data_IF_198513014708
#
_entry.id   IF_198513014708
#
_cell.length_a   1.000
_cell.length_b   1.000
_cell.length_c   1.000
_cell.angle_alpha   90.00
_cell.angle_beta   90.00
_cell.angle_gamma   90.00
#
_symmetry.space_group_name_H-M   'P 1'
#
loop_
_entity.id
_entity.type
_entity.pdbx_description
1 polymer ?
#
# COMPACT_ATOMS: atom_id res chain seq x y z
N UNK A 1 0.47 -3.47 7.68
CA UNK A 1 -0.50 -2.27 8.68
C UNK A 1 -0.38 -0.66 7.95
N UNK A 2 1.17 -0.43 7.42
CA UNK A 2 1.12 1.11 6.70
C UNK A 2 -0.04 0.78 5.21
N UNK A 3 -0.27 -0.04 4.58
CA UNK A 3 -1.00 0.27 3.64
C UNK A 3 -2.47 0.14 4.05
N UNK A 4 -2.90 0.10 5.14
CA UNK A 4 -4.35 0.17 5.43
C UNK A 4 -4.93 1.42 6.32
N UNK A 5 -3.21 2.14 6.53
CA UNK A 5 -3.05 3.64 7.13
C UNK A 5 -3.07 4.79 6.06
N UNK A 6 -3.83 5.93 6.77
CA UNK A 6 -4.11 7.07 5.46
C UNK A 6 -2.76 8.43 5.93
N UNK A 7 -2.51 9.46 5.64
CA UNK A 7 -2.14 10.66 6.41
C UNK A 7 -2.01 10.72 7.48
N UNK A 8 -3.11 10.65 8.39
CA UNK A 8 -3.38 10.78 9.71
C UNK A 8 -2.35 10.36 10.58
N UNK A 9 -2.16 8.85 10.22
CA UNK A 9 -1.24 7.97 11.08
C UNK A 9 0.35 8.50 10.65
N UNK A 10 0.87 9.31 9.81
CA UNK A 10 1.88 10.19 9.70
C UNK A 10 2.50 11.25 10.37
N UNK A 11 0.90 12.13 11.02
CA UNK A 11 0.88 13.25 11.74
C UNK A 11 1.52 12.85 13.29
N UNK A 12 2.34 13.69 13.72
CA UNK A 12 3.20 13.89 14.98
C UNK A 12 2.32 13.97 16.08
N UNK A 13 2.13 12.74 17.38
CA UNK A 13 0.77 12.87 18.00
C UNK A 13 1.94 13.89 19.45
N UNK A 14 1.39 13.61 20.12
CA UNK A 14 1.37 15.04 21.78
C UNK A 14 1.66 13.45 22.44
N UNK A 15 2.35 13.92 23.70
CA UNK A 15 2.61 13.06 24.58
C UNK A 15 1.44 12.31 25.14
N UNK A 16 0.19 13.14 25.31
CA UNK A 16 -1.06 12.59 25.75
C UNK A 16 -2.18 11.63 25.29
N UNK A 17 -1.77 12.20 23.61
CA UNK A 17 -2.19 11.38 22.63
C UNK A 17 -1.54 9.86 22.57
N UNK A 18 -0.02 9.77 22.69
CA UNK A 18 0.60 8.93 23.06
C UNK A 18 0.21 7.34 24.05
N UNK A 19 -0.16 8.01 24.82
CA UNK A 19 -0.71 7.28 26.11
C UNK A 19 -1.37 6.25 25.94
N UNK A 20 -2.38 6.59 24.87
CA UNK A 20 -3.06 5.37 24.17
C UNK A 20 -2.54 3.60 24.40
N UNK A 21 -1.29 3.86 23.79
CA UNK A 21 -0.16 2.92 23.84
C UNK A 21 0.14 2.38 25.33
N UNK A 22 -0.13 1.01 25.87
CA UNK A 22 -0.19 0.59 26.77
C UNK A 22 1.37 0.95 27.13
N UNK A 23 2.53 1.17 26.52
CA UNK A 23 4.00 1.16 27.13
C UNK A 23 4.21 2.57 27.44
N UNK A 24 3.76 3.61 27.09
CA UNK A 24 3.52 5.08 27.38
C UNK A 24 2.72 5.31 28.41
N UNK A 25 1.81 4.66 28.33
CA UNK A 25 0.55 4.82 29.63
C UNK A 25 1.73 4.01 30.70
N UNK A 26 2.26 2.99 30.93
CA UNK A 26 3.13 2.49 32.07
C UNK A 26 3.83 3.40 32.52
N UNK A 27 4.68 4.02 31.27
CA UNK A 27 5.88 5.09 31.92
C UNK A 27 5.21 6.28 32.35
N UNK A 28 4.36 7.07 31.81
CA UNK A 28 3.21 8.19 32.20
C UNK A 28 3.16 7.75 34.11
N UNK A 29 2.00 6.48 34.12
CA UNK A 29 2.05 5.81 35.74
C UNK A 29 3.30 5.67 36.39
N UNK A 30 4.33 5.55 36.07
CA UNK A 30 5.26 5.38 36.79
C UNK A 30 5.94 6.56 37.38
N UNK A 31 5.93 7.49 36.08
CA UNK A 31 6.38 9.07 36.78
C UNK A 31 5.66 9.91 37.14
N UNK A 32 3.98 9.19 37.33
CA UNK A 32 2.90 10.27 38.32
C UNK A 32 3.20 10.04 39.55
N UNK A 33 2.79 11.10 40.33
CA UNK A 33 2.68 11.58 41.62
C UNK A 33 1.43 12.15 42.18
N UNK A 34 0.60 11.58 43.56
CA UNK A 34 0.12 11.77 43.99
C UNK A 34 0.34 13.05 44.96
N UNK A 35 -0.01 14.40 45.14
CA UNK A 35 -0.14 15.66 45.85
C UNK A 35 -1.36 15.40 47.34
N UNK A 36 -0.78 15.50 48.26
CA UNK A 36 -1.40 15.40 49.71
C UNK A 36 -1.38 16.47 49.42
N UNK A 37 -2.15 17.14 51.33
CA UNK A 37 -1.70 18.03 51.56
C UNK A 37 -0.49 18.24 52.00
N UNK A 38 0.36 17.27 52.73
CA UNK A 38 1.79 17.55 53.11
C UNK A 38 2.70 16.72 52.66
N UNK A 39 2.64 15.89 51.78
CA UNK A 39 3.31 15.10 51.62
C UNK A 39 3.13 14.12 49.34
N UNK A 40 4.22 14.65 49.16
CA UNK A 40 3.91 13.82 47.81
C UNK A 40 4.58 12.48 47.65
N UNK A 41 3.21 11.41 47.49
CA UNK A 41 3.65 10.02 46.66
C UNK A 41 3.85 9.56 45.30
N UNK A 42 4.37 8.50 44.91
CA UNK A 42 4.41 7.65 44.07
C UNK A 42 2.37 7.10 43.60
N UNK A 43 2.51 7.74 42.01
CA UNK A 43 1.01 7.02 42.12
C UNK A 43 1.26 5.42 41.74
N UNK A 44 2.61 4.60 41.40
CA UNK A 44 2.37 3.33 41.45
C UNK A 44 3.12 3.25 43.06
N UNK A 45 2.44 2.09 43.33
CA UNK A 45 2.74 1.59 44.73
C UNK A 45 3.59 0.58 45.06
N UNK A 46 3.25 -0.59 43.57
CA UNK A 46 3.84 -1.55 43.36
C UNK A 46 3.96 -2.06 42.09
N UNK A 47 4.65 -2.94 41.62
CA UNK A 47 4.39 -3.12 39.97
C UNK A 47 5.28 -4.57 40.01
N UNK A 48 4.35 -5.75 39.66
CA UNK A 48 4.06 -7.39 38.77
C UNK A 48 4.03 -7.00 37.60
N UNK A 49 5.23 -8.24 37.08
CA UNK A 49 5.06 -9.10 35.93
C UNK A 49 4.15 -10.04 36.20
N UNK A 50 2.92 -10.13 35.76
CA UNK A 50 2.05 -11.37 35.94
C UNK A 50 2.50 -12.78 34.91
N UNK A 51 2.97 -12.03 33.40
CA UNK A 51 3.11 -12.71 32.43
C UNK A 51 4.41 -12.27 31.89
N UNK A 52 5.58 -13.02 31.80
CA UNK A 52 6.24 -12.87 30.97
C UNK A 52 6.78 -13.20 29.61
N UNK A 53 5.80 -12.24 28.52
CA UNK A 53 5.72 -13.12 26.84
C UNK A 53 7.15 -13.36 26.79
N UNK A 54 7.59 -14.40 26.56
CA UNK A 54 9.10 -14.63 25.83
C UNK A 54 8.59 -14.53 24.20
N UNK A 55 8.87 -13.42 23.47
CA UNK A 55 8.46 -13.30 21.84
C UNK A 55 10.00 -14.61 21.24
N UNK A 56 9.02 -15.45 21.18
CA UNK A 56 9.70 -16.74 19.87
C UNK A 56 10.18 -15.90 18.87
N UNK A 57 11.44 -15.97 18.40
CA UNK A 57 11.96 -15.60 16.84
C UNK A 57 11.63 -16.29 15.79
N UNK A 58 10.12 -16.27 15.76
CA UNK A 58 9.79 -16.81 14.53
C UNK A 58 10.59 -16.27 13.13
N UNK A 59 11.18 -17.74 12.72
CA UNK A 59 12.29 -17.52 10.95
C UNK A 59 10.95 -16.47 10.20
N UNK A 60 11.78 -15.24 9.79
CA UNK A 60 11.69 -14.22 8.52
C UNK A 60 11.40 -14.46 7.67
N UNK A 61 10.38 -14.29 6.59
CA UNK A 61 10.62 -14.57 5.29
C UNK A 61 11.69 -14.45 4.53
N UNK A 62 12.44 -15.17 3.78
CA UNK A 62 13.37 -14.78 3.44
C UNK A 62 14.16 -13.72 2.73
N UNK A 63 12.69 -13.36 1.93
CA UNK A 63 12.92 -11.89 1.21
C UNK A 63 12.22 -10.69 2.05
N UNK A 64 12.79 -9.77 1.77
CA UNK A 64 12.49 -8.36 2.15
C UNK A 64 11.25 -8.10 1.81
N UNK A 65 10.39 -7.40 2.41
CA UNK A 65 9.06 -6.64 1.03
C UNK A 65 9.23 -6.02 -0.26
N UNK A 66 10.61 -5.26 0.08
CA UNK A 66 11.23 -4.34 -1.18
C UNK A 66 12.01 -5.42 -1.95
N UNK A 67 12.16 -6.44 -1.38
CA UNK A 67 13.04 -7.22 -2.22
C UNK A 67 12.17 -8.31 -3.30
N UNK A 68 11.01 -8.11 -2.67
CA UNK A 68 9.65 -9.00 -3.24
C UNK A 68 9.38 -7.98 -4.51
N UNK A 69 9.22 -6.68 -4.22
CA UNK A 69 8.47 -5.78 -5.28
C UNK A 69 9.33 -5.41 -6.00
N UNK A 70 10.70 -5.52 -6.00
CA UNK A 70 12.10 -5.10 -6.99
C UNK A 70 11.94 -6.63 -8.04
N UNK A 71 11.85 -7.77 -7.38
CA UNK A 71 11.81 -9.13 -8.25
C UNK A 71 10.32 -8.90 -9.24
N UNK A 72 9.52 -8.40 -8.28
CA UNK A 72 8.24 -8.51 -9.33
C UNK A 72 8.50 -7.56 -10.83
N UNK A 73 8.93 -6.35 -10.22
CA UNK A 73 9.17 -5.22 -11.20
C UNK A 73 10.63 -6.21 -12.26
N UNK A 74 11.73 -6.42 -11.90
CA UNK A 74 11.97 -7.04 -12.64
C UNK A 74 11.34 -8.13 -13.75
N UNK A 75 10.88 -9.10 -12.94
CA UNK A 75 9.94 -9.98 -14.05
C UNK A 75 8.76 -9.25 -15.08
N UNK A 76 8.08 -8.17 -14.47
CA UNK A 76 7.04 -7.78 -14.84
C UNK A 76 7.69 -6.80 -16.51
N UNK A 77 8.99 -6.06 -15.92
CA UNK A 77 10.26 -5.61 -16.45
C UNK A 77 10.71 -6.82 -18.31
N UNK A 78 10.84 -8.15 -17.57
CA UNK A 78 11.53 -9.13 -19.10
C UNK A 78 10.10 -9.37 -19.65
N UNK A 79 8.91 -9.91 -18.97
CA UNK A 79 7.89 -10.13 -19.83
C UNK A 79 7.17 -8.89 -20.85
N UNK A 80 7.37 -8.19 -20.24
CA UNK A 80 6.69 -6.75 -21.02
C UNK A 80 7.72 -6.51 -22.06
N UNK A 81 8.86 -6.44 -22.11
CA UNK A 81 10.08 -6.43 -23.11
C UNK A 81 9.80 -7.42 -24.07
N UNK A 82 9.93 -8.84 -23.74
CA UNK A 82 9.53 -9.90 -24.38
C UNK A 82 8.18 -9.52 -25.00
N UNK A 83 7.22 -9.32 -24.58
CA UNK A 83 6.01 -8.84 -25.92
C UNK A 83 6.62 -7.90 -26.76
N UNK A 84 6.73 -6.86 -25.90
CA UNK A 84 7.17 -5.98 -27.02
C UNK A 84 7.90 -6.09 -28.35
N UNK A 85 9.31 -7.11 -28.10
CA UNK A 85 9.88 -7.36 -29.08
C UNK A 85 8.96 -8.63 -29.97
N UNK A 86 8.29 -9.37 -29.44
CA UNK A 86 7.26 -10.49 -30.27
C UNK A 86 5.90 -9.72 -30.64
N UNK A 87 5.86 -8.48 -30.59
CA UNK A 87 4.57 -7.70 -30.76
C UNK A 87 3.31 -8.20 -30.60
N UNK A 88 3.32 -9.12 -29.14
CA UNK A 88 2.32 -9.89 -28.68
C UNK A 88 2.39 -9.37 -27.23
N UNK A 89 1.32 -9.20 -26.72
CA UNK A 89 1.02 -8.81 -25.28
C UNK A 89 0.89 -9.91 -24.27
N UNK A 90 1.85 -10.12 -23.25
CA UNK A 90 1.26 -11.55 -21.87
C UNK A 90 0.06 -11.01 -21.59
N UNK A 91 -0.64 -10.87 -22.01
CA UNK A 91 -1.81 -10.38 -21.05
C UNK A 91 -1.89 -11.12 -19.52
N UNK A 92 -2.23 -12.34 -19.97
CA UNK A 92 -2.41 -13.39 -18.60
C UNK A 92 -1.66 -12.25 -17.21
N UNK A 93 -0.60 -12.18 -17.60
CA UNK A 93 0.18 -11.40 -16.62
C UNK A 93 -0.26 -10.17 -16.39
N UNK A 94 -0.45 -9.37 -17.22
CA UNK A 94 -1.56 -8.10 -17.09
C UNK A 94 -2.25 -8.50 -15.86
N UNK A 95 -3.68 -9.10 -16.49
CA UNK A 95 -4.95 -9.62 -15.92
C UNK A 95 -4.52 -10.07 -14.57
N UNK A 96 -3.72 -10.25 -13.99
CA UNK A 96 -3.10 -11.01 -12.72
C UNK A 96 -2.86 -10.13 -12.15
N UNK A 97 -1.78 -8.73 -12.61
CA UNK A 97 -1.30 -8.02 -11.99
C UNK A 97 -2.78 -7.15 -11.32
N UNK A 98 -3.48 -6.66 -12.64
CA UNK A 98 -4.92 -5.41 -12.58
C UNK A 98 -5.87 -6.30 -11.35
N UNK A 99 -5.76 -7.58 -10.99
CA UNK A 99 -6.81 -8.20 -10.50
C UNK A 99 -5.95 -8.08 -8.82
N UNK A 100 -4.72 -7.98 -8.65
CA UNK A 100 -4.15 -7.85 -7.61
C UNK A 100 -4.77 -6.08 -7.15
N UNK A 101 -4.30 -5.42 -7.95
CA UNK A 101 -4.17 -3.55 -7.88
C UNK A 101 -5.73 -3.43 -7.30
N UNK A 102 -7.06 -3.99 -8.17
CA UNK A 102 -8.13 -3.99 -7.95
C UNK A 102 -8.84 -4.77 -6.48
N UNK A 103 -8.24 -5.72 -6.05
CA UNK A 103 -8.19 -6.38 -4.82
C UNK A 103 -8.26 -5.66 -3.68
N UNK A 104 -6.70 -5.09 -3.35
CA UNK A 104 -6.15 -4.09 -2.99
C UNK A 104 -7.07 -2.92 -2.51
N UNK A 105 -7.55 -2.41 -3.80
CA UNK A 105 -8.33 -0.99 -4.20
C UNK A 105 -9.59 -1.57 -3.90
N UNK A 106 -10.10 -2.70 -3.37
CA UNK A 106 -11.66 -2.76 -2.73
C UNK A 106 -11.37 -2.93 -1.47
N UNK A 107 -10.20 -3.31 -0.47
CA UNK A 107 -9.76 -3.05 0.57
C UNK A 107 -9.78 -2.03 0.93
N UNK A 108 -8.74 -0.68 0.40
CA UNK A 108 -8.64 0.31 0.95
C UNK A 108 -9.85 1.41 0.21
N UNK A 109 -10.53 0.98 -0.78
CA UNK A 109 -11.65 2.04 -0.95
C UNK A 109 -12.87 1.94 0.59
N UNK A 110 -13.18 0.42 0.85
CA UNK A 110 -14.14 -0.10 1.62
C UNK A 110 -13.60 0.61 3.39
N UNK A 111 -12.34 0.61 4.02
CA UNK A 111 -11.59 1.76 4.57
C UNK A 111 -11.95 2.98 4.84
N UNK A 112 -11.62 3.22 3.28
CA UNK A 112 -11.99 4.69 2.85
C UNK A 112 -13.28 5.34 3.54
N UNK A 113 -14.25 4.95 2.82
CA UNK A 113 -15.62 4.84 2.67
C UNK A 113 -16.36 4.71 3.65
N UNK A 114 -15.97 3.37 4.57
CA UNK A 114 -16.88 2.57 5.30
C UNK A 114 -15.95 2.63 6.72
N UNK A 115 -14.67 3.17 7.03
CA UNK A 115 -14.56 2.95 8.72
C UNK A 115 -14.59 4.41 8.98
N UNK A 116 -14.98 4.54 10.01
CA UNK A 116 -15.15 5.47 11.19
C UNK A 116 -13.94 5.40 11.91
N UNK A 117 -12.56 5.08 11.64
CA UNK A 117 -11.40 4.96 12.04
C UNK A 117 -10.68 6.35 11.94
N UNK A 118 -10.01 7.59 12.69
CA UNK A 118 -9.90 8.48 11.57
C UNK A 118 -8.76 8.11 10.92
N UNK A 119 -7.81 7.28 11.08
CA UNK A 119 -6.49 7.50 10.44
C UNK A 119 -6.97 6.28 8.93
N UNK A 120 -7.50 6.14 8.52
CA UNK A 120 -7.75 4.99 7.78
C UNK A 120 -8.72 6.25 6.34
N UNK A 121 -9.60 6.91 6.71
CA UNK A 121 -9.99 7.77 5.96
C UNK A 121 -9.25 8.87 5.08
N UNK A 122 -7.80 8.64 5.10
CA UNK A 122 -7.25 10.34 4.55
C UNK A 122 -5.54 9.11 3.30
N UNK A 123 -6.28 7.65 3.26
CA UNK A 123 -5.15 6.86 2.65
C UNK A 123 -5.54 7.67 0.82
N UNK A 124 -4.10 8.13 0.70
CA UNK A 124 -3.92 8.50 -0.82
C UNK A 124 -3.66 7.25 -1.88
N UNK A 125 -3.19 6.42 -1.21
CA UNK A 125 -3.12 4.92 -1.66
C UNK A 125 -4.13 4.57 -2.86
N UNK A 126 -5.43 5.17 -2.50
CA UNK A 126 -6.44 4.92 -2.92
C UNK A 126 -6.08 5.18 -4.83
N UNK A 127 -5.24 6.21 -5.16
CA UNK A 127 -5.28 6.85 -5.99
C UNK A 127 -4.40 5.72 -7.02
N UNK A 128 -3.46 4.59 -6.20
CA UNK A 128 -2.72 3.87 -7.11
C UNK A 128 -3.31 2.75 -6.91
N UNK A 129 -3.79 2.38 -5.83
CA UNK A 129 -4.71 1.06 -5.44
C UNK A 129 -6.48 1.69 -5.64
N UNK A 130 -6.62 1.50 -6.77
CA UNK A 130 -8.10 1.53 -6.77
C UNK A 130 -9.22 0.53 -7.62
N UNK A 131 -10.77 0.29 -7.12
CA UNK A 131 -11.24 -1.10 -7.39
C UNK A 131 -11.96 -1.00 -8.88
N UNK A 132 -11.76 0.10 -9.45
CA UNK A 132 -12.12 -0.11 -11.03
C UNK A 132 -11.16 -0.73 -11.83
N UNK A 133 -9.64 -1.36 -11.58
CA UNK A 133 -9.12 -2.76 -12.54
C UNK A 133 -10.15 -4.04 -12.35
N UNK A 134 -10.68 -3.85 -11.27
CA UNK A 134 -11.42 -5.49 -10.84
C UNK A 134 -12.46 -5.58 -11.46
N UNK A 135 -13.73 -3.96 -11.60
CA UNK A 135 -14.58 -3.65 -12.45
C UNK A 135 -14.34 -4.25 -13.99
N UNK A 136 -13.44 -4.01 -14.93
CA UNK A 136 -13.24 -3.90 -15.79
C UNK A 136 -12.48 -4.91 -16.26
N UNK A 137 -11.78 -5.88 -15.93
CA UNK A 137 -10.97 -7.22 -15.58
C UNK A 137 -11.92 -8.30 -17.11
N UNK A 138 -13.56 -8.37 -16.84
CA UNK A 138 -14.12 -9.14 -17.51
C UNK A 138 -13.96 -8.13 -19.15
N UNK A 139 -13.93 -7.07 -19.47
CA UNK A 139 -13.66 -6.22 -20.89
C UNK A 139 -12.40 -6.40 -21.00
N UNK A 140 -11.25 -6.36 -20.47
CA UNK A 140 -10.26 -6.05 -20.65
C UNK A 140 -9.46 -7.87 -21.49
N UNK A 141 -10.07 -8.56 -20.92
CA UNK A 141 -9.91 -10.17 -20.92
C UNK A 141 -10.91 -10.39 -22.38
N UNK A 142 -11.59 -10.15 -22.39
CA UNK A 142 -12.08 -10.28 -23.97
C UNK A 142 -11.49 -9.31 -25.12
N UNK A 143 -10.98 -8.16 -24.67
CA UNK A 143 -10.22 -7.33 -25.94
C UNK A 143 -8.87 -7.80 -25.89
N UNK A 144 -8.57 -8.56 -24.69
CA UNK A 144 -6.74 -9.43 -24.84
C UNK A 144 -7.36 -10.39 -26.09
N UNK A 145 -8.18 -11.22 -25.72
CA UNK A 145 -7.89 -12.29 -26.63
C UNK A 145 -8.68 -12.24 -27.94
N UNK A 146 -9.64 -10.94 -28.15
CA UNK A 146 -9.34 -10.59 -29.27
C UNK A 146 -8.55 -9.69 -30.29
N UNK A 147 -7.49 -9.55 -29.74
CA UNK A 147 -6.44 -8.63 -29.99
C UNK A 147 -7.02 -7.45 -30.27
N UNK A 148 -7.91 -6.45 -29.30
CA UNK A 148 -8.33 -5.20 -29.31
C UNK A 148 -7.38 -4.20 -28.53
N UNK A 149 -7.62 -2.94 -29.40
CA UNK A 149 -7.09 -2.23 -28.80
C UNK A 149 -8.07 -2.08 -27.24
N UNK A 150 -7.17 -1.27 -25.77
CA UNK A 150 -8.20 -1.18 -25.20
C UNK A 150 -7.35 -0.11 -24.48
N UNK A 151 -8.47 1.16 -24.12
CA UNK A 151 -8.20 2.47 -23.86
C UNK A 151 -7.96 2.38 -22.13
N UNK A 152 -8.47 1.27 -21.44
CA UNK A 152 -8.26 1.34 -19.96
C UNK A 152 -6.86 1.67 -19.59
N UNK A 153 -5.84 1.16 -20.39
CA UNK A 153 -4.16 1.07 -20.13
C UNK A 153 -3.98 2.79 -20.45
N UNK A 154 -4.74 3.47 -21.55
CA UNK A 154 -4.44 4.77 -21.38
C UNK A 154 -4.47 5.23 -19.51
N UNK A 155 -5.91 5.36 -19.64
CA UNK A 155 -6.43 5.64 -18.23
C UNK A 155 -5.45 5.28 -16.87
N UNK A 156 -4.95 4.09 -17.01
CA UNK A 156 -3.88 3.25 -16.01
C UNK A 156 -2.74 4.37 -16.11
N UNK A 157 -2.25 4.25 -17.29
CA UNK A 157 -0.67 4.66 -17.37
C UNK A 157 -0.95 6.59 -16.88
N UNK A 158 -2.04 7.08 -17.22
CA UNK A 158 -2.17 8.88 -16.94
C UNK A 158 -2.47 8.39 -15.52
N UNK A 159 -3.07 7.53 -14.25
CA UNK A 159 -3.46 7.86 -13.67
C UNK A 159 -1.96 7.13 -12.76
N UNK A 160 -1.69 6.36 -12.86
CA UNK A 160 -0.22 5.92 -12.19
C UNK A 160 0.96 6.95 -12.39
N UNK A 161 1.38 7.27 -13.18
CA UNK A 161 2.27 8.77 -13.70
C UNK A 161 2.04 9.83 -12.91
N UNK A 162 0.60 10.16 -12.97
CA UNK A 162 0.41 11.58 -12.24
C UNK A 162 0.69 11.17 -10.20
N UNK A 163 0.11 9.70 -10.14
CA UNK A 163 0.45 9.16 -8.66
C UNK A 163 2.17 9.19 -8.33
N UNK A 164 3.10 8.67 -9.46
CA UNK A 164 4.23 8.79 -9.03
C UNK A 164 4.38 10.18 -8.81
N UNK A 165 4.20 11.09 -9.63
CA UNK A 165 4.10 12.44 -10.06
C UNK A 165 3.89 13.49 -8.56
N UNK A 166 2.94 12.84 -8.49
CA UNK A 166 2.19 13.88 -7.11
C UNK A 166 2.75 12.84 -5.61
N UNK A 167 3.30 11.71 -5.43
CA UNK A 167 3.37 10.84 -4.41
C UNK A 167 4.72 11.97 -3.41
N UNK A 168 5.50 12.61 -3.48
CA UNK A 168 6.57 13.71 -2.65
C UNK A 168 5.81 14.49 -2.35
N UNK A 169 4.29 15.31 -3.02
CA UNK A 169 3.35 16.02 -2.88
C UNK A 169 2.40 16.05 -1.54
N UNK A 170 2.33 14.43 -1.65
CA UNK A 170 0.75 13.93 -0.71
C UNK A 170 1.65 13.83 0.75
N UNK A 171 0.39 14.36 1.44
CA UNK A 171 0.94 14.42 3.27
C UNK A 171 0.55 13.16 3.57
N UNK A 172 1.50 12.21 2.70
CA UNK A 172 1.13 10.86 3.73
C UNK A 172 2.87 10.30 3.53
N UNK A 173 3.13 9.65 4.25
CA UNK A 173 4.63 8.93 3.96
C UNK A 173 4.12 7.99 3.54
N UNK A 174 4.58 6.93 1.92
CA UNK A 174 4.70 5.91 1.25
C UNK A 174 5.56 4.82 2.14
N UNK A 175 5.04 3.57 2.08
CA UNK A 175 6.47 2.52 1.98
C UNK A 175 6.96 2.61 0.73
N UNK A 176 8.63 2.62 0.93
CA UNK A 176 9.57 2.91 -0.38
C UNK A 176 8.75 1.59 -1.32
N UNK A 177 8.21 0.47 -0.95
CA UNK A 177 7.73 -0.84 -1.92
C UNK A 177 6.47 -0.16 -2.87
N UNK A 178 5.73 1.19 -2.53
CA UNK A 178 4.68 1.81 -3.13
C UNK A 178 5.37 1.72 -4.54
N UNK A 179 6.13 2.33 -4.83
CA UNK A 179 7.09 2.86 -6.04
C UNK A 179 7.61 1.56 -6.95
N UNK A 180 8.02 0.77 -6.60
CA UNK A 180 7.98 -0.58 -7.23
C UNK A 180 6.48 -1.04 -7.93
N UNK A 181 5.91 -1.15 -7.15
CA UNK A 181 4.44 -1.90 -7.24
C UNK A 181 4.15 -0.99 -8.38
N UNK A 182 4.02 0.70 -8.44
CA UNK A 182 3.32 1.30 -9.30
C UNK A 182 3.90 1.14 -10.60
N UNK A 183 5.36 1.29 -10.59
CA UNK A 183 6.10 1.32 -12.06
C UNK A 183 5.86 -0.59 -12.49
N UNK A 184 5.28 -1.22 -11.97
CA UNK A 184 4.79 -2.48 -12.27
C UNK A 184 3.38 -2.21 -13.56
N UNK A 185 2.57 -2.27 -12.94
CA UNK A 185 1.41 -1.93 -13.75
C UNK A 185 1.66 -0.91 -14.87
N UNK A 186 2.22 0.11 -14.26
CA UNK A 186 2.83 1.24 -15.41
C UNK A 186 3.51 0.86 -16.76
N UNK A 187 4.56 -0.12 -16.30
CA UNK A 187 5.03 -1.05 -17.34
C UNK A 187 4.24 -2.30 -18.26
N UNK A 188 3.34 -2.46 -17.53
CA UNK A 188 2.48 -3.70 -18.07
C UNK A 188 1.51 -2.44 -18.91
N UNK A 189 1.15 -1.30 -18.49
CA UNK A 189 -0.05 -0.71 -19.65
C UNK A 189 1.07 0.10 -20.62
N UNK A 190 2.15 0.68 -20.27
CA UNK A 190 3.27 0.76 -21.21
C UNK A 190 3.33 0.00 -22.61
N UNK A 191 3.65 -1.63 -22.13
CA UNK A 191 3.91 -2.50 -23.03
C UNK A 191 2.40 -2.69 -23.88
N UNK A 192 1.42 -2.35 -23.32
CA UNK A 192 0.15 -2.80 -23.88
C UNK A 192 -0.39 -1.78 -25.02
N UNK A 193 -0.01 -0.61 -24.68
CA UNK A 193 0.03 0.60 -25.37
C UNK A 193 0.70 0.48 -26.74
N UNK A 194 2.30 -0.05 -26.46
CA UNK A 194 3.33 0.27 -27.16
C UNK A 194 3.25 -1.32 -28.64
N UNK A 195 2.36 -1.90 -28.26
CA UNK A 195 2.09 -3.13 -29.32
C UNK A 195 0.79 -2.87 -29.70
N UNK A 196 0.13 -2.49 -29.20
CA UNK A 196 -1.40 -2.27 -30.13
C UNK A 196 -1.49 -0.84 -30.94
N UNK A 197 -1.07 0.02 -29.87
CA UNK A 197 -0.94 1.55 -30.52
C UNK A 197 0.18 2.09 -31.66
N UNK A 198 1.50 1.60 -31.23
CA UNK A 198 2.44 2.25 -32.17
C UNK A 198 3.05 0.62 -32.86
N UNK A 199 2.97 0.19 -32.77
CA UNK A 199 4.12 -0.92 -33.75
C UNK A 199 3.25 -2.03 -34.81
N UNK A 200 2.09 -2.06 -34.26
CA UNK A 200 0.97 -2.48 -35.40
C UNK A 200 0.17 -0.88 -35.91
N UNK A 201 0.84 0.34 -36.36
CA UNK A 201 0.67 0.91 -36.94
C UNK A 201 1.29 0.79 -38.58
#
# INVERSE_FOLDING_TARGET
>A
IDLCLGSEADEPIDERKQMFAPFYMLAAARGAVIHRADTVVPFVREESTIVDAVLEDKAAFPLSPMACAILLLLVTCGITIWGMLKGNVMWIWGVFLFALQGIGGCIIAFLFFFSVHPTVGSNWLLLFLNPIPLCYLPVMIYRCIKRQKDPYHWYNAVCLTSFIILMPLLPQEFNATVLPLALNLLLVSIGHLYVYYWKHK
#
